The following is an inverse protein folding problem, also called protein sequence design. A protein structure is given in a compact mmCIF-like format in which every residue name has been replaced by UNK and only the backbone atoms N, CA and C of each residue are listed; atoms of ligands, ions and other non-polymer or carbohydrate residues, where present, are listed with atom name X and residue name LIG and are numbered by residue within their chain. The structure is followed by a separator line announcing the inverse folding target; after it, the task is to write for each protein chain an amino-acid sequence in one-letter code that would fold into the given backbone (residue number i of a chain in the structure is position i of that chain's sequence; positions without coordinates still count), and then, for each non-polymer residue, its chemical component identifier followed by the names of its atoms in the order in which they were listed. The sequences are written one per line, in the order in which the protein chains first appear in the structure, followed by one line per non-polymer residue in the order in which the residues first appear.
data_IF_083289034039
#
_entry.id   IF_083289034039
#
_cell.length_a   1.000
_cell.length_b   1.000
_cell.length_c   1.000
_cell.angle_alpha   90.00
_cell.angle_beta   90.00
_cell.angle_gamma   90.00
#
_symmetry.space_group_name_H-M   'P 1'
#
loop_
_entity.id
_entity.type
_entity.pdbx_description
1 polymer ?
#
# COMPACT_ATOMS: atom_id res chain seq x y z
N UNK A 1 8.36 8.25 -1.35
CA UNK A 1 8.34 6.94 -1.08
C UNK A 1 7.45 6.49 -1.83
N UNK A 2 7.62 5.04 -2.10
CA UNK A 2 5.75 4.20 -2.76
C UNK A 2 6.68 2.86 -2.13
N UNK A 3 5.01 1.74 -2.34
CA UNK A 3 5.09 0.90 -1.58
C UNK A 3 4.55 -0.09 -2.66
N UNK A 4 5.17 -1.17 -3.14
CA UNK A 4 4.43 -2.35 -4.22
C UNK A 4 4.67 -3.78 -4.09
N UNK A 5 4.07 -4.12 -4.24
CA UNK A 5 3.74 -5.99 -4.30
C UNK A 5 5.00 -6.48 -5.65
N UNK A 6 4.34 -5.42 -6.93
CA UNK A 6 5.26 -5.62 -8.03
C UNK A 6 6.40 -4.34 -8.14
N UNK A 7 7.57 -4.85 -8.58
CA UNK A 7 8.91 -4.39 -8.16
C UNK A 7 9.84 -4.96 -9.09
N UNK A 8 11.18 -4.30 -9.72
CA UNK A 8 12.25 -4.78 -10.09
C UNK A 8 13.59 -3.91 -9.55
N UNK A 9 14.34 -5.19 -9.27
CA UNK A 9 15.78 -4.73 -8.44
C UNK A 9 16.69 -5.70 -9.72
N UNK A 10 17.53 -4.31 -10.07
CA UNK A 10 17.86 -4.53 -11.64
C UNK A 10 19.36 -5.57 -11.81
N UNK A 11 19.73 -5.45 -10.80
CA UNK A 11 21.41 -5.93 -10.60
C UNK A 11 21.48 -6.91 -9.86
N UNK A 12 20.34 -7.31 -8.77
CA UNK A 12 19.93 -8.83 -8.30
C UNK A 12 19.09 -9.48 -9.48
N UNK A 13 18.62 -9.03 -10.97
CA UNK A 13 17.76 -9.81 -11.50
C UNK A 13 16.81 -10.03 -11.02
N UNK A 14 15.99 -9.16 -9.92
CA UNK A 14 14.95 -9.78 -9.60
C UNK A 14 13.57 -9.26 -10.03
N UNK A 15 12.73 -9.91 -10.66
CA UNK A 15 11.70 -9.34 -11.34
C UNK A 15 10.28 -9.85 -10.67
N UNK A 16 9.24 -9.21 -10.15
CA UNK A 16 7.46 -9.11 -9.33
C UNK A 16 7.03 -8.17 -10.46
N UNK A 17 6.22 -9.21 -11.38
CA UNK A 17 5.74 -8.10 -12.49
C UNK A 17 4.50 -9.03 -12.92
N UNK A 18 3.60 -8.81 -12.89
CA UNK A 18 2.02 -9.23 -13.38
C UNK A 18 0.92 -8.20 -14.60
N UNK A 19 1.39 -6.55 -14.58
CA UNK A 19 0.33 -5.75 -14.90
C UNK A 19 0.99 -4.55 -15.11
N UNK A 20 -0.02 -3.80 -15.56
CA UNK A 20 0.49 -2.08 -15.57
C UNK A 20 1.33 -2.19 -14.49
N UNK A 21 0.94 -2.08 -13.14
CA UNK A 21 1.31 -1.51 -11.71
C UNK A 21 3.13 -2.39 -12.18
N UNK A 22 3.67 -3.09 -12.28
CA UNK A 22 4.92 -3.60 -12.58
C UNK A 22 5.32 -3.24 -13.95
N UNK A 23 5.04 -2.54 -14.76
CA UNK A 23 5.17 -1.63 -16.03
C UNK A 23 5.68 -0.25 -15.25
N UNK A 24 4.98 0.23 -15.07
CA UNK A 24 5.06 1.57 -13.54
C UNK A 24 6.13 1.46 -12.87
N UNK A 25 6.32 0.37 -12.46
CA UNK A 25 7.39 -0.10 -10.78
C UNK A 25 8.80 0.38 -12.05
N UNK A 26 8.82 -0.39 -12.72
CA UNK A 26 10.08 -0.81 -13.95
C UNK A 26 10.52 0.62 -14.54
N UNK A 27 9.04 1.66 -14.98
CA UNK A 27 9.91 2.98 -15.63
C UNK A 27 10.37 3.47 -14.75
N UNK A 28 9.49 3.75 -13.18
CA UNK A 28 9.90 4.68 -12.19
C UNK A 28 11.57 4.39 -11.81
N UNK A 29 11.67 3.19 -11.63
CA UNK A 29 13.33 2.91 -11.14
C UNK A 29 13.81 3.42 -12.53
N UNK A 30 13.79 3.12 -13.50
CA UNK A 30 14.59 4.24 -14.43
C UNK A 30 14.75 5.33 -15.03
N UNK A 31 13.62 6.32 -14.41
CA UNK A 31 13.29 7.37 -15.23
C UNK A 31 13.11 8.40 -13.91
N UNK A 32 13.25 7.94 -12.11
CA UNK A 32 13.12 9.05 -11.33
C UNK A 32 14.38 9.08 -10.89
N UNK A 33 15.48 8.99 -11.75
CA UNK A 33 16.77 9.57 -10.75
C UNK A 33 17.19 10.64 -10.20
N UNK A 34 16.53 11.85 -10.68
CA UNK A 34 16.71 13.27 -10.01
C UNK A 34 15.80 13.06 -8.52
N UNK A 35 15.46 11.91 -8.14
CA UNK A 35 14.30 12.17 -6.87
C UNK A 35 14.67 11.01 -6.16
N UNK A 36 15.69 10.86 -4.69
CA UNK A 36 15.91 10.32 -3.62
C UNK A 36 14.41 9.32 -2.92
N UNK A 37 14.63 7.89 -4.05
CA UNK A 37 13.12 6.93 -3.94
C UNK A 37 13.58 5.79 -2.62
N UNK A 38 12.73 6.26 -1.53
CA UNK A 38 12.67 4.92 -0.74
C UNK A 38 10.82 4.23 -1.31
N UNK A 39 12.01 2.63 -1.12
CA UNK A 39 11.06 1.94 -1.88
C UNK A 39 10.55 0.26 -1.12
N UNK A 40 9.47 0.38 -0.62
CA UNK A 40 9.22 -1.09 0.32
C UNK A 40 8.36 -1.61 -0.24
N UNK A 41 9.26 -3.04 -0.34
CA UNK A 41 8.47 -4.03 -0.95
C UNK A 41 8.89 -5.57 -0.31
N UNK A 42 8.15 -6.48 -0.23
CA UNK A 42 7.53 -7.48 0.63
C UNK A 42 8.72 -9.16 -0.48
N UNK A 43 9.39 -9.67 0.10
CA UNK A 43 9.68 -10.51 -0.36
C UNK A 43 8.40 -12.17 -0.56
N UNK A 44 8.80 -12.22 -1.59
CA UNK A 44 8.04 -13.25 -2.49
C UNK A 44 8.59 -14.72 -1.58
N UNK A 45 8.01 -15.98 -1.91
CA UNK A 45 8.14 -17.49 -1.18
C UNK A 45 9.17 -18.08 -2.54
N UNK A 46 9.32 -18.12 -3.68
CA UNK A 46 9.79 -18.22 -5.29
C UNK A 46 11.28 -17.73 -5.89
N UNK A 47 11.17 -16.65 -4.53
CA UNK A 47 12.55 -16.05 -5.12
C UNK A 47 13.90 -16.28 -3.74
N UNK A 48 15.00 -15.87 -4.07
CA UNK A 48 15.78 -15.85 -3.39
C UNK A 48 16.65 -14.20 -3.32
N UNK A 49 16.70 -13.62 -1.90
CA UNK A 49 16.83 -12.29 -2.44
C UNK A 49 18.38 -12.09 -1.57
N UNK A 50 19.41 -11.83 -2.06
CA UNK A 50 20.48 -11.72 -1.49
C UNK A 50 20.69 -10.91 -0.44
N UNK A 51 21.54 -10.66 0.99
CA UNK A 51 22.17 -10.38 2.10
C UNK A 51 22.58 -8.88 2.01
N UNK A 52 22.25 -8.07 2.06
CA UNK A 52 23.18 -6.59 1.78
C UNK A 52 23.55 -5.80 2.53
N UNK A 53 22.13 -5.09 3.68
CA UNK A 53 22.15 -4.58 5.12
C UNK A 53 20.97 -4.67 5.52
N UNK A 54 21.38 -6.02 6.32
CA UNK A 54 20.42 -5.68 7.64
C UNK A 54 20.12 -4.91 8.33
N UNK A 55 18.92 -4.24 8.89
CA UNK A 55 18.79 -3.28 9.42
C UNK A 55 17.53 -3.89 10.69
N UNK A 56 17.71 -3.07 11.47
CA UNK A 56 16.65 -3.29 12.60
C UNK A 56 14.94 -3.63 12.45
N UNK A 57 14.78 -4.99 12.93
CA UNK A 57 13.45 -5.83 12.56
C UNK A 57 12.17 -4.39 12.79
N UNK A 58 11.25 -4.85 11.79
CA UNK A 58 9.54 -3.88 12.12
C UNK A 58 9.24 -4.73 12.97
N UNK A 59 8.06 -4.47 13.77
CA UNK A 59 7.46 -5.14 15.06
C UNK A 59 5.70 -4.64 14.58
N UNK A 60 5.13 -5.90 13.90
CA UNK A 60 3.63 -5.21 13.58
C UNK A 60 2.70 -5.82 14.69
N UNK A 61 1.20 -5.18 15.03
CA UNK A 61 0.39 -6.22 15.64
C UNK A 61 -0.66 -6.59 14.93
N UNK A 62 -1.08 -8.03 15.10
CA UNK A 62 -2.28 -8.32 14.66
C UNK A 62 -2.72 -9.27 15.31
N UNK A 63 -4.51 -9.47 15.87
CA UNK A 63 -5.34 -10.33 16.78
C UNK A 63 -4.14 -9.58 18.27
N UNK A 64 -3.87 -8.35 18.62
CA UNK A 64 -3.34 -8.09 19.70
C UNK A 64 -1.98 -8.76 19.80
N UNK A 65 -1.39 -9.58 18.96
CA UNK A 65 -0.15 -10.23 18.65
C UNK A 65 1.01 -9.69 18.34
N UNK A 66 2.31 -9.48 18.81
CA UNK A 66 3.35 -9.14 17.95
C UNK A 66 4.32 -9.79 17.01
N UNK A 67 4.52 -9.52 15.89
CA UNK A 67 5.16 -10.38 14.60
C UNK A 67 6.05 -9.24 14.51
N UNK A 68 7.22 -10.20 14.48
CA UNK A 68 8.39 -9.49 14.31
C UNK A 68 8.15 -9.51 12.73
N UNK A 69 9.25 -8.70 11.80
CA UNK A 69 9.37 -8.80 10.23
C UNK A 69 11.06 -8.25 10.25
N UNK A 70 11.91 -9.00 9.14
CA UNK A 70 12.67 -8.76 9.53
C UNK A 70 13.16 -7.96 8.10
N UNK A 71 14.00 -7.38 8.18
CA UNK A 71 14.33 -5.96 7.46
C UNK A 71 15.83 -5.94 7.00
N UNK A 72 15.79 -5.60 5.55
CA UNK A 72 17.04 -5.12 5.15
C UNK A 72 16.98 -4.22 4.37
N UNK A 73 17.90 -3.23 3.80
CA UNK A 73 17.77 -2.05 2.78
C UNK A 73 18.69 -2.86 2.08
N UNK A 74 18.70 -2.24 0.37
CA UNK A 74 19.58 -1.94 -0.65
C UNK A 74 19.39 -1.17 -1.58
N UNK A 75 20.54 -0.46 -1.61
CA UNK A 75 20.54 0.88 -2.40
C UNK A 75 21.24 0.39 -3.89
N UNK A 76 19.98 1.04 -4.59
CA UNK A 76 20.55 0.77 -6.46
C UNK A 76 20.35 2.66 -6.49
N UNK A 77 21.27 2.92 -7.04
CA UNK A 77 21.44 4.29 -7.73
C UNK A 77 20.88 5.15 -6.79
N UNK A 78 20.01 5.80 -6.56
CA UNK A 78 18.99 7.14 -6.12
C UNK A 78 17.77 6.04 -5.43
N UNK A 79 17.43 4.89 -5.31
CA UNK A 79 16.78 3.68 -4.75
C UNK A 79 17.32 3.26 -3.38
N UNK A 80 16.47 3.53 -2.45
CA UNK A 80 16.42 2.71 -1.23
C UNK A 80 15.24 1.28 -1.18
N UNK A 81 15.50 0.46 -1.93
CA UNK A 81 14.46 -0.57 -1.71
C UNK A 81 14.74 -0.76 -0.15
N UNK A 82 13.33 -0.79 0.87
CA UNK A 82 12.56 -1.54 2.20
C UNK A 82 12.41 -2.70 1.94
N UNK A 83 13.41 -4.09 1.82
CA UNK A 83 12.61 -5.70 1.71
C UNK A 83 12.00 -5.67 3.15
N UNK A 84 11.07 -6.62 3.21
CA UNK A 84 10.13 -6.71 4.39
C UNK A 84 9.78 -8.03 4.42
N UNK A 85 10.59 -9.33 5.16
CA UNK A 85 11.00 -10.62 4.63
C UNK A 85 9.96 -11.32 6.39
N UNK A 86 8.73 -11.55 6.24
CA UNK A 86 8.21 -12.55 7.24
C UNK A 86 7.53 -13.49 6.53
N UNK A 87 7.01 -14.83 7.30
CA UNK A 87 6.14 -15.87 7.18
C UNK A 87 4.88 -15.33 6.35
N UNK A 88 4.67 -14.34 6.78
CA UNK A 88 3.36 -13.46 6.20
C UNK A 88 3.27 -13.01 4.07
N UNK A 89 4.45 -12.73 4.10
CA UNK A 89 4.87 -12.33 3.04
C UNK A 89 5.52 -13.43 1.83
N UNK A 90 5.65 -14.46 2.36
CA UNK A 90 6.50 -15.12 1.78
C UNK A 90 5.63 -16.32 0.70
N UNK A 91 3.78 -16.70 1.11
CA UNK A 91 3.19 -17.07 0.10
C UNK A 91 3.08 -16.52 -1.11
N UNK A 92 2.74 -15.40 -1.71
CA UNK A 92 2.91 -15.27 -2.69
C UNK A 92 4.09 -15.59 -3.71
N UNK A 93 3.89 -15.34 -4.90
CA UNK A 93 5.17 -15.74 -5.87
C UNK A 93 5.58 -14.91 -6.63
N UNK A 94 6.54 -14.74 -7.63
CA UNK A 94 6.70 -13.68 -8.63
C UNK A 94 5.51 -13.51 -9.76
N UNK A 95 5.03 -14.30 -10.29
CA UNK A 95 4.04 -14.70 -10.67
C UNK A 95 2.99 -14.45 -9.93
N UNK A 96 2.12 -14.43 -9.10
CA UNK A 96 0.99 -14.66 -8.24
C UNK A 96 1.65 -13.42 -6.99
N UNK A 97 1.70 -11.84 -7.22
CA UNK A 97 2.73 -11.36 -5.92
C UNK A 97 1.48 -11.04 -5.21
N UNK A 98 0.06 -11.15 -4.97
CA UNK A 98 -1.05 -10.68 -4.12
C UNK A 98 -1.56 -12.10 -3.89
N UNK A 99 -2.05 -11.69 -2.68
CA UNK A 99 -2.70 -12.79 -1.78
C UNK A 99 -3.90 -13.39 -2.64
N UNK A 100 -4.54 -14.76 -2.76
CA UNK A 100 -5.14 -15.30 -3.82
C UNK A 100 -6.60 -14.95 -3.79
N UNK A 101 -7.24 -14.67 -2.29
CA UNK A 101 -8.45 -14.28 -2.11
C UNK A 101 -8.32 -12.90 -1.65
N UNK A 102 -9.17 -11.66 -1.45
CA UNK A 102 -9.26 -10.60 -0.97
C UNK A 102 -10.01 -9.98 0.38
N UNK A 103 -10.21 -11.38 0.47
CA UNK A 103 -11.88 -10.67 1.88
C UNK A 103 -11.88 -12.22 3.01
N UNK A 104 -10.66 -12.84 3.08
CA UNK A 104 -10.41 -13.61 3.83
C UNK A 104 -9.91 -13.19 5.15
N UNK A 105 -9.26 -14.09 6.40
CA UNK A 105 -8.50 -13.90 7.48
C UNK A 105 -7.46 -13.74 7.22
N UNK A 106 -6.61 -14.31 5.84
CA UNK A 106 -5.25 -14.29 5.75
C UNK A 106 -4.99 -13.45 4.52
N UNK A 107 -5.60 -12.66 3.83
CA UNK A 107 -5.56 -11.31 3.04
C UNK A 107 -5.59 -10.14 3.85
N UNK A 108 -6.54 -10.11 5.19
CA UNK A 108 -6.61 -9.18 5.77
C UNK A 108 -5.14 -8.84 6.92
N UNK A 109 -4.65 -10.41 7.58
CA UNK A 109 -3.28 -10.25 8.40
C UNK A 109 -2.33 -9.78 7.13
N UNK A 110 -2.69 -10.13 6.25
CA UNK A 110 -1.41 -9.85 5.33
C UNK A 110 -0.72 -8.06 4.78
N UNK A 111 -2.50 -8.02 4.58
CA UNK A 111 -2.71 -6.15 4.08
C UNK A 111 -2.44 -5.40 5.43
N UNK A 112 -2.83 -5.48 6.53
CA UNK A 112 -2.46 -5.11 7.72
C UNK A 112 -0.95 -5.15 8.52
N UNK A 113 0.39 -6.45 8.02
CA UNK A 113 1.28 -6.38 8.18
C UNK A 113 1.55 -5.74 7.05
N UNK A 114 1.07 -5.49 5.64
CA UNK A 114 1.87 -4.50 5.10
C UNK A 114 1.71 -3.01 5.38
N UNK A 115 0.60 -2.92 5.58
CA UNK A 115 0.65 -1.40 6.21
C UNK A 115 1.19 -0.86 7.02
N UNK A 116 0.91 -1.44 8.26
CA UNK A 116 2.18 -1.29 9.12
C UNK A 116 3.47 -0.89 9.08
N UNK A 117 4.23 -2.32 8.53
CA UNK A 117 5.66 -2.07 7.84
C UNK A 117 5.56 -0.61 6.81
N UNK A 118 4.14 -0.40 6.28
CA UNK A 118 5.14 1.04 5.91
C UNK A 118 4.80 2.06 6.62
N UNK A 119 3.97 2.09 6.99
CA UNK A 119 4.01 3.29 8.50
C UNK A 119 4.96 3.08 8.99
N UNK A 120 6.05 1.77 9.41
CA UNK A 120 7.14 2.11 10.13
C UNK A 120 7.97 2.51 8.96
N UNK A 121 8.22 1.99 7.58
CA UNK A 121 9.27 3.03 7.18
C UNK A 121 9.38 4.31 6.69
N UNK A 122 7.55 4.82 6.93
CA UNK A 122 7.67 6.31 6.74
C UNK A 122 8.14 6.99 7.69
N UNK A 123 8.40 6.39 9.45
CA UNK A 123 9.06 7.16 10.84
C UNK A 123 10.58 6.75 10.19
N UNK A 124 11.15 5.95 9.76
CA UNK A 124 12.52 5.70 9.53
C UNK A 124 13.45 6.72 8.20
N UNK A 125 12.62 6.77 8.00
CA UNK A 125 12.77 7.61 6.38
C UNK A 125 12.09 9.22 6.65
N UNK A 126 13.10 10.36 6.15
CA UNK A 126 12.64 11.81 5.93
C UNK A 126 11.85 11.78 4.61
N UNK A 127 10.80 11.35 4.59
CA UNK A 127 9.55 11.50 3.56
C UNK A 127 9.19 12.89 3.11
N UNK A 128 9.16 12.99 1.98
CA UNK A 128 8.13 14.65 1.89
C UNK A 128 6.80 13.79 0.99
N UNK A 129 6.80 13.06 0.63
CA UNK A 129 5.43 12.41 0.04
C UNK A 129 5.41 10.95 0.06
N UNK A 130 4.12 10.37 0.11
CA UNK A 130 3.95 9.06 -0.20
C UNK A 130 2.89 8.85 -1.01
N UNK A 131 3.33 7.84 -1.80
CA UNK A 131 2.62 7.77 -3.41
C UNK A 131 1.62 6.26 -3.21
N UNK A 132 0.78 6.09 -3.04
CA UNK A 132 -0.50 4.76 -2.59
C UNK A 132 -0.46 4.53 -3.90
N UNK A 133 -0.64 3.22 -4.51
CA UNK A 133 -0.75 2.61 -5.40
C UNK A 133 -2.02 1.67 -5.10
N UNK A 134 -3.39 2.01 -6.08
CA UNK A 134 -4.82 1.39 -5.67
C UNK A 134 -4.79 1.17 -3.99
N UNK A 135 -5.52 0.32 -3.45
CA UNK A 135 -5.96 0.06 -2.29
C UNK A 135 -4.40 -0.72 -0.70
N UNK A 136 -3.70 -1.35 -1.70
CA UNK A 136 -2.87 -1.89 -0.98
C UNK A 136 -1.97 -1.21 0.55
N UNK A 137 -1.75 -0.11 -0.05
CA UNK A 137 -0.64 0.81 0.71
C UNK A 137 -1.78 1.94 1.50
N UNK A 138 -3.02 1.46 1.28
CA UNK A 138 -3.68 3.13 2.04
C UNK A 138 -4.40 3.63 3.23
N UNK A 139 -3.95 2.32 4.40
CA UNK A 139 -4.02 2.63 5.61
C UNK A 139 -2.27 3.10 6.27
N UNK A 140 -1.54 2.87 5.58
CA UNK A 140 -0.40 3.02 6.14
C UNK A 140 -0.59 4.60 6.62
N UNK A 141 -0.89 5.69 6.58
CA UNK A 141 -1.04 7.03 6.74
C UNK A 141 -1.25 7.25 7.80
N UNK A 142 -2.68 6.36 8.03
CA UNK A 142 -3.42 6.23 9.40
C UNK A 142 -3.06 5.51 10.66
N UNK A 143 -1.89 5.02 10.46
CA UNK A 143 -1.06 4.54 11.46
C UNK A 143 -0.32 5.71 12.23
N UNK A 144 -0.01 6.56 11.71
CA UNK A 144 0.80 7.54 12.11
C UNK A 144 0.23 8.79 12.38
N UNK A 145 -1.55 8.99 12.26
CA UNK A 145 -2.22 9.75 13.25
C UNK A 145 -1.43 10.09 14.78
N UNK A 146 -1.72 11.21 14.86
CA UNK A 146 -2.30 12.77 14.57
C UNK A 146 -1.35 13.24 13.71
N UNK A 147 0.08 12.68 13.44
CA UNK A 147 0.79 13.19 12.17
C UNK A 147 0.50 13.00 11.21
N UNK A 148 0.08 14.07 10.10
CA UNK A 148 0.20 13.73 8.77
C UNK A 148 1.82 13.92 7.47
N UNK A 149 1.33 12.71 6.84
CA UNK A 149 2.05 13.15 5.68
C UNK A 149 1.65 13.26 4.16
N UNK A 150 1.97 14.06 3.22
CA UNK A 150 1.52 14.12 1.86
C UNK A 150 1.65 13.18 1.66
N UNK A 151 -0.07 12.89 0.78
CA UNK A 151 -0.01 11.22 0.07
C UNK A 151 -0.42 11.47 -1.35
N UNK A 152 -0.07 10.88 -2.31
CA UNK A 152 -1.18 10.99 -3.65
C UNK A 152 -1.75 9.53 -3.78
N UNK A 153 -2.60 9.39 -4.59
CA UNK A 153 -3.54 8.43 -5.18
C UNK A 153 -3.42 8.01 -6.44
N UNK A 154 -2.68 6.98 -7.02
CA UNK A 154 -2.80 6.57 -8.59
C UNK A 154 -3.88 5.14 -8.70
N UNK A 155 -4.69 5.40 -9.01
CA UNK A 155 -5.78 4.39 -9.84
C UNK A 155 -5.63 3.37 -10.91
N UNK A 156 -4.98 2.18 -10.91
CA UNK A 156 -4.84 1.43 -12.13
C UNK A 156 -5.89 0.46 -11.95
N UNK A 157 -6.11 -0.07 -10.86
CA UNK A 157 -7.79 -0.65 -11.04
C UNK A 157 -8.69 -0.64 -9.57
N UNK A 158 -9.84 0.16 -9.86
CA UNK A 158 -10.52 0.79 -8.68
C UNK A 158 -11.53 -0.43 -8.24
N UNK A 159 -11.63 -1.34 -9.39
CA UNK A 159 -12.43 -2.39 -9.10
C UNK A 159 -12.18 -3.29 -8.06
N UNK A 160 -10.96 -3.43 -7.35
CA UNK A 160 -10.26 -4.28 -6.22
C UNK A 160 -10.60 -3.00 -5.18
N UNK A 161 -11.25 -3.33 -4.18
CA UNK A 161 -10.94 -2.21 -3.25
C UNK A 161 -10.33 -2.47 -1.56
N UNK A 162 -10.32 -4.00 -1.60
CA UNK A 162 -9.80 -4.02 -0.06
C UNK A 162 -11.17 -4.61 0.79
N UNK A 163 -11.73 -5.61 0.84
CA UNK A 163 -13.34 -4.98 1.24
C UNK A 163 -13.38 -6.18 2.49
N UNK A 164 -13.59 -6.22 3.86
CA UNK A 164 -14.03 -6.89 4.74
C UNK A 164 -15.30 -6.41 5.17
N UNK A 165 -16.07 -7.23 5.76
CA UNK A 165 -17.44 -7.13 6.63
C UNK A 165 -17.12 -6.09 7.89
N UNK A 166 -17.81 -4.94 8.13
CA UNK A 166 -18.14 -4.32 9.13
C UNK A 166 -19.55 -3.77 9.48
N UNK A 167 -20.25 -4.58 9.18
CA UNK A 167 -22.14 -4.61 9.74
C UNK A 167 -22.14 -4.44 11.05
N UNK A 168 -22.01 -5.52 11.70
CA UNK A 168 -22.00 -5.31 13.32
C UNK A 168 -20.69 -5.20 14.33
N UNK A 169 -20.87 -4.84 15.18
CA UNK A 169 -20.10 -4.50 16.81
C UNK A 169 -19.07 -5.76 16.76
N UNK A 170 -19.41 -6.84 16.12
CA UNK A 170 -17.87 -7.84 16.54
C UNK A 170 -17.56 -8.00 15.36
N UNK A 171 -18.16 -8.20 14.03
CA UNK A 171 -17.44 -7.66 12.69
C UNK A 171 -15.86 -6.78 12.61
N UNK A 172 -16.70 -5.20 13.28
CA UNK A 172 -16.39 -3.92 13.35
C UNK A 172 -15.29 -4.67 14.64
N UNK A 173 -15.31 -5.14 15.74
CA UNK A 173 -13.73 -4.96 16.65
C UNK A 173 -13.63 -6.12 16.20
N UNK A 174 -13.39 -7.16 15.90
CA UNK A 174 -12.74 -8.30 14.84
C UNK A 174 -12.02 -7.71 13.55
N UNK A 175 -12.31 -6.99 12.56
CA UNK A 175 -11.38 -6.41 11.65
C UNK A 175 -10.66 -4.97 11.96
N UNK A 176 -10.93 -4.72 13.28
CA UNK A 176 -9.81 -3.48 14.16
C UNK A 176 -8.61 -4.23 14.37
N UNK A 177 -8.74 -5.74 15.30
CA UNK A 177 -8.31 -6.42 15.73
C UNK A 177 -7.16 -6.70 15.12
N UNK A 178 -7.86 -7.48 14.08
CA UNK A 178 -6.66 -7.55 12.73
C UNK A 178 -5.76 -6.27 12.09
N UNK A 179 -6.62 -5.61 11.54
CA UNK A 179 -5.83 -4.52 11.05
C UNK A 179 -4.70 -3.66 12.37
N UNK A 180 -5.09 -3.86 13.55
CA UNK A 180 -4.28 -3.11 14.35
C UNK A 180 -4.85 -1.63 14.42
N UNK A 181 -6.26 -1.53 14.15
CA UNK A 181 -6.79 -0.13 13.82
C UNK A 181 -7.96 0.14 14.89
N UNK A 182 -7.46 1.46 15.79
CA UNK A 182 -8.51 2.05 16.82
C UNK A 182 -9.57 2.43 15.84
N UNK A 183 -10.81 1.71 16.68
CA UNK A 183 -12.15 1.61 15.92
C UNK A 183 -12.55 3.16 15.86
N UNK A 184 -12.34 3.94 16.11
CA UNK A 184 -13.20 5.31 15.14
C UNK A 184 -12.04 5.78 14.48
N UNK A 185 -10.70 5.78 14.37
CA UNK A 185 -10.23 5.77 13.30
C UNK A 185 -10.60 4.62 12.19
N UNK A 186 -11.19 3.62 12.37
CA UNK A 186 -11.83 2.70 10.89
C UNK A 186 -13.04 2.95 10.67
N UNK A 187 -13.54 3.60 11.77
CA UNK A 187 -14.80 4.09 11.48
C UNK A 187 -14.93 6.13 10.82
N UNK A 188 -14.21 6.78 10.88
CA UNK A 188 -13.79 7.86 9.98
C UNK A 188 -13.20 7.93 9.00
N UNK A 189 -12.61 7.09 8.52
CA UNK A 189 -11.75 6.73 7.41
C UNK A 189 -11.91 5.95 6.66
N UNK A 190 -11.99 4.37 7.47
CA UNK A 190 -11.81 3.03 6.94
C UNK A 190 -13.73 2.72 6.21
N UNK A 191 -14.36 2.73 7.01
CA UNK A 191 -15.72 2.55 6.91
C UNK A 191 -16.60 2.59 5.86
N UNK A 192 -17.23 2.75 4.72
CA UNK A 192 -17.61 2.91 3.77
C UNK A 192 -19.15 2.18 4.09
N UNK A 193 -20.35 2.79 4.29
CA UNK A 193 -21.78 1.96 4.92
C UNK A 193 -21.16 0.61 5.56
N UNK A 194 -21.26 -0.62 5.36
CA UNK A 194 -21.09 -1.66 6.15
C UNK A 194 -19.73 -2.66 5.96
N UNK A 195 -19.02 -1.89 4.97
CA UNK A 195 -17.69 -2.55 4.98
C UNK A 195 -16.71 -1.88 5.18
N UNK A 196 -15.37 -2.28 5.68
CA UNK A 196 -13.76 -1.80 6.05
C UNK A 196 -13.40 -2.07 4.30
N UNK A 197 -12.91 -0.85 4.16
CA UNK A 197 -12.96 -0.72 2.66
C UNK A 197 -11.31 0.20 2.49
N UNK A 198 -10.36 -0.65 2.23
CA UNK A 198 -9.32 0.39 1.87
C UNK A 198 -8.91 0.81 0.93
N UNK A 199 -9.02 1.08 -0.36
CA UNK A 199 -9.48 1.97 -1.30
C UNK A 199 -10.01 3.57 -0.93
N UNK A 200 -10.88 3.01 -0.05
CA UNK A 200 -11.54 4.29 0.33
C UNK A 200 -10.73 4.70 1.66
N UNK A 201 -10.32 3.95 2.47
CA UNK A 201 -9.44 4.76 3.45
C UNK A 201 -7.97 5.90 2.70
N UNK A 202 -7.81 5.45 1.37
CA UNK A 202 -7.23 6.62 0.87
C UNK A 202 -7.36 7.42 0.87
N UNK A 203 -8.71 7.30 -0.30
CA UNK A 203 -9.56 8.53 -0.42
C UNK A 203 -9.62 9.48 0.72
N UNK A 204 -10.52 8.95 1.80
CA UNK A 204 -10.99 9.61 3.21
C UNK A 204 -9.55 10.10 3.70
N UNK A 205 -8.81 9.75 3.00
CA UNK A 205 -7.36 10.56 3.69
C UNK A 205 -6.99 11.86 3.17
N UNK A 206 -6.76 11.61 1.69
CA UNK A 206 -6.81 12.95 0.84
C UNK A 206 -8.01 13.90 1.25
N UNK A 207 -9.19 13.07 1.50
CA UNK A 207 -10.58 14.47 1.84
C UNK A 207 -10.18 15.07 2.95
N UNK A 208 -9.89 14.33 3.87
CA UNK A 208 -9.39 15.01 5.08
C UNK A 208 -8.33 15.92 5.45
N UNK A 209 -7.47 15.42 4.94
CA UNK A 209 -6.14 16.10 5.27
C UNK A 209 -5.13 16.98 4.29
N UNK A 210 -6.21 16.77 2.80
CA UNK A 210 -5.68 17.63 1.44
C UNK A 210 -6.85 18.26 0.89
N UNK A 211 -8.18 18.34 1.16
CA UNK A 211 -9.35 18.58 1.03
C UNK A 211 -9.57 18.23 -0.41
N UNK A 212 -9.72 16.59 -0.33
CA UNK A 212 -9.63 16.16 -1.66
C UNK A 212 -8.91 15.86 -2.77
N UNK A 213 -7.58 16.58 -2.31
CA UNK A 213 -6.74 16.93 -3.73
C UNK A 213 -5.89 15.69 -3.49
N UNK A 214 -5.19 14.97 -4.76
CA UNK A 214 -4.17 14.08 -5.14
C UNK A 214 -4.31 12.77 -5.60
N UNK A 215 -5.79 12.56 -5.80
CA UNK A 215 -6.21 11.06 -6.48
C UNK A 215 -5.71 11.33 -7.96
N UNK A 216 -5.17 10.54 -8.77
CA UNK A 216 -5.38 10.57 -10.04
C UNK A 216 -5.81 9.16 -10.61
N UNK A 217 -6.30 8.66 -12.18
CA UNK A 217 -5.93 7.18 -12.51
C UNK A 217 -5.34 7.19 -13.82
N UNK A 218 -4.98 6.35 -14.10
CA UNK A 218 -3.74 5.94 -15.51
C UNK A 218 -4.40 6.13 -16.33
N UNK A 219 -5.40 6.67 -16.60
CA UNK A 219 -5.74 7.52 -17.82
C UNK A 219 -6.60 8.55 -17.61
N UNK A 220 -6.74 9.90 -18.56
CA UNK A 220 -7.93 10.99 -18.56
C UNK A 220 -9.43 9.88 -18.51
N UNK A 221 -9.62 9.06 -19.63
CA UNK A 221 -10.61 8.69 -19.17
C UNK A 221 -11.14 7.10 -18.38
N UNK A 222 -10.10 6.68 -17.56
CA UNK A 222 -10.36 5.67 -16.41
C UNK A 222 -10.38 6.81 -15.58
N UNK A 223 -9.62 7.45 -15.12
CA UNK A 223 -10.00 8.57 -13.89
C UNK A 223 -11.25 9.28 -13.44
N UNK A 224 -11.96 9.83 -15.10
CA UNK A 224 -13.28 10.25 -15.20
C UNK A 224 -14.63 9.47 -15.06
N UNK A 225 -13.90 7.86 -15.34
CA UNK A 225 -14.68 6.54 -15.37
C UNK A 225 -14.77 6.19 -13.72
N UNK A 226 -13.76 6.16 -13.00
CA UNK A 226 -13.43 5.50 -12.36
C UNK A 226 -14.43 6.30 -10.78
N UNK A 227 -13.98 7.83 -11.09
CA UNK A 227 -14.89 9.11 -10.28
C UNK A 227 -15.83 9.02 -10.11
N UNK A 228 -17.03 8.72 -11.36
CA UNK A 228 -18.42 8.70 -11.85
C UNK A 228 -18.69 7.43 -11.35
N UNK A 229 -18.02 5.96 -11.27
CA UNK A 229 -18.71 4.69 -11.26
C UNK A 229 -18.70 4.45 -9.29
N UNK A 230 -17.99 4.67 -8.81
CA UNK A 230 -17.51 4.70 -7.63
C UNK A 230 -17.72 5.40 -6.29
N UNK A 231 -18.91 5.20 -5.48
CA UNK A 231 -19.30 6.21 -4.76
C UNK A 231 -17.88 6.94 -3.90
N UNK A 232 -17.41 5.76 -3.60
CA UNK A 232 -16.03 5.92 -2.12
C UNK A 232 -15.10 7.15 -2.48
N UNK A 233 -15.04 7.69 -3.74
CA UNK A 233 -14.02 9.10 -4.21
C UNK A 233 -15.17 10.23 -4.28
N UNK A 234 -16.00 10.56 -3.95
CA UNK A 234 -17.40 11.25 -4.56
C UNK A 234 -16.91 12.74 -3.23
N UNK A 235 -16.27 12.33 -2.30
CA UNK A 235 -15.85 13.08 -1.50
C UNK A 235 -14.00 13.20 -1.92
N UNK A 236 -13.45 13.21 -2.98
CA UNK A 236 -12.63 14.11 -3.66
C UNK A 236 -12.62 15.37 -4.44
N UNK A 237 -12.19 16.13 -4.65
CA UNK A 237 -12.01 17.10 -5.96
C UNK A 237 -12.31 16.93 -7.13
N UNK A 238 -11.38 15.73 -7.56
CA UNK A 238 -11.17 15.07 -8.85
C UNK A 238 -10.64 14.01 -8.53
N UNK A 239 -10.88 12.97 -10.14
CA UNK A 239 -9.40 12.25 -10.27
C UNK A 239 -8.60 13.06 -11.37
N UNK A 240 -7.55 13.22 -11.07
CA UNK A 240 -7.11 13.66 -12.25
C UNK A 240 -6.18 12.59 -13.27
N UNK A 241 -5.70 12.80 -13.78
CA UNK A 241 -4.92 11.62 -14.95
C UNK A 241 -3.28 11.91 -14.79
N UNK A 242 -3.15 10.39 -14.84
CA UNK A 242 -1.23 10.41 -14.80
C UNK A 242 -1.16 9.06 -16.04
N UNK A 243 -0.96 9.64 -17.32
CA UNK A 243 -0.94 8.57 -18.64
C UNK A 243 0.04 7.63 -17.99
N UNK A 244 -0.16 6.44 -18.26
CA UNK A 244 1.19 5.09 -18.27
C UNK A 244 1.91 5.94 -19.40
N UNK A 245 3.30 5.54 -19.44
CA UNK A 245 4.30 6.15 -20.33
C UNK A 245 3.64 4.56 -21.86
N UNK A 246 3.61 5.77 -22.77
CA UNK A 246 3.68 4.50 -23.95
C UNK A 246 4.82 3.94 -24.75
#
# INVERSE_FOLDING_TARGET
MIATMEYDIEDWAIKIKIGGLGVMAQLMGKNLSHQDLIWVVPCVGDVEYPEDQPAEPMFVTVLGNSYEVKVQYHVLRNITYVLLDAPVFRPPTKTEPYPARMDDLDSAIYYSAWNQCIAEAMKRFPIDLYHINDYHGSLAPLYLLPHTIPACLSLHNAEFQGLWPMRTQNERDEVCSVFNLDVNIATRYVQFGEVFNLLHAGASYLRVHQQGFGAVGVSKKYGKRSYARYPIFWGLKKVGNLPNPD
#
